data_IF_473070340696
#
_entry.id   IF_473070340696
#
_cell.length_a   1.000
_cell.length_b   1.000
_cell.length_c   1.000
_cell.angle_alpha   90.00
_cell.angle_beta   90.00
_cell.angle_gamma   90.00
#
_symmetry.space_group_name_H-M   'P 1'
#
loop_
_entity.id
_entity.type
_entity.pdbx_description
1 polymer ?
#
# COMPACT_ATOMS: atom_id res chain seq x y z
N UNK A 1 10.46 25.87 17.75
CA UNK A 1 11.12 24.71 16.73
C UNK A 1 9.25 23.66 16.37
N UNK A 2 8.59 24.02 15.82
CA UNK A 2 7.32 23.23 15.65
C UNK A 2 7.74 21.79 14.98
N UNK A 3 7.91 20.75 16.13
CA UNK A 3 8.65 19.07 15.39
C UNK A 3 7.37 18.45 14.81
N UNK A 4 7.71 18.03 13.25
CA UNK A 4 6.77 17.52 12.63
C UNK A 4 6.38 16.46 13.52
N UNK A 5 5.14 15.82 13.24
CA UNK A 5 4.55 14.74 14.07
C UNK A 5 5.32 13.44 13.56
N UNK A 6 5.00 12.82 14.54
CA UNK A 6 5.68 11.35 14.10
C UNK A 6 4.59 10.60 12.95
N UNK A 7 5.30 10.12 12.00
CA UNK A 7 4.65 9.19 11.10
C UNK A 7 3.73 8.56 11.85
N UNK A 8 2.44 8.07 10.94
CA UNK A 8 1.80 7.44 12.03
C UNK A 8 1.26 5.95 10.71
N UNK A 9 1.52 4.73 10.93
CA UNK A 9 1.45 4.34 9.84
C UNK A 9 -0.03 3.48 9.68
N UNK A 10 -1.00 3.69 10.48
CA UNK A 10 -2.36 3.96 10.04
C UNK A 10 -3.38 5.18 9.50
N UNK A 11 -2.13 6.25 8.98
CA UNK A 11 -2.76 7.20 8.44
C UNK A 11 -3.58 6.79 6.79
N UNK A 12 -4.81 6.98 6.99
CA UNK A 12 -5.54 6.63 5.51
C UNK A 12 -5.53 7.96 4.63
N UNK A 13 -5.51 7.63 3.53
CA UNK A 13 -5.31 8.18 2.29
C UNK A 13 -6.02 8.08 0.89
N UNK A 14 -7.01 8.61 0.17
CA UNK A 14 -7.15 8.05 -0.84
C UNK A 14 -5.99 7.75 -1.84
N UNK A 15 -6.35 6.16 -2.22
CA UNK A 15 -5.29 5.61 -3.20
C UNK A 15 -6.34 5.33 -4.84
N UNK A 16 -7.27 5.85 -4.93
CA UNK A 16 -8.18 5.87 -6.64
C UNK A 16 -8.25 6.79 -6.36
N UNK A 17 -7.99 7.57 -7.80
CA UNK A 17 -8.23 8.82 -8.36
C UNK A 17 -9.83 8.75 -8.60
N UNK A 18 -10.53 10.07 -8.38
CA UNK A 18 -12.39 9.71 -9.03
C UNK A 18 -12.70 9.53 -10.26
N UNK A 19 -11.37 9.75 -11.20
CA UNK A 19 -11.60 9.08 -12.83
C UNK A 19 -11.92 7.35 -12.49
N UNK A 20 -10.70 6.89 -11.78
CA UNK A 20 -10.22 5.34 -11.91
C UNK A 20 -11.47 4.78 -10.72
N UNK A 21 -12.01 5.20 -10.08
CA UNK A 21 -13.31 5.55 -9.26
C UNK A 21 -14.63 4.92 -9.40
N UNK A 22 -14.49 6.08 -10.35
CA UNK A 22 -16.04 5.94 -11.57
C UNK A 22 -16.17 4.72 -12.13
N UNK A 23 -15.06 4.23 -12.76
CA UNK A 23 -15.10 3.20 -13.42
C UNK A 23 -14.76 1.82 -12.63
N UNK A 24 -14.05 1.50 -11.63
CA UNK A 24 -14.57 0.45 -10.52
C UNK A 24 -16.22 0.45 -9.55
N UNK A 25 -16.60 1.05 -9.44
CA UNK A 25 -17.77 1.49 -8.77
C UNK A 25 -18.69 0.69 -10.25
N UNK A 26 -18.85 0.99 -11.54
CA UNK A 26 -19.74 0.73 -12.50
C UNK A 26 -19.32 -0.86 -12.38
N UNK A 27 -18.46 -1.39 -11.99
CA UNK A 27 -17.81 -2.24 -12.21
C UNK A 27 -18.48 -3.23 -10.56
N UNK A 28 -19.20 -2.95 -10.39
CA UNK A 28 -19.58 -3.21 -8.78
C UNK A 28 -18.52 -3.26 -7.38
N UNK A 29 -17.08 -2.90 -7.92
CA UNK A 29 -16.22 -3.19 -7.16
C UNK A 29 -16.25 -2.20 -5.88
N UNK A 30 -15.43 -2.31 -5.01
CA UNK A 30 -15.33 -1.78 -3.93
C UNK A 30 -13.94 -1.89 -3.31
N UNK A 31 -13.18 -1.25 -2.06
CA UNK A 31 -12.08 -1.27 -1.37
C UNK A 31 -11.46 -2.82 -1.09
N UNK A 32 -12.62 -3.39 -0.41
CA UNK A 32 -12.84 -4.75 -0.02
C UNK A 32 -12.49 -6.02 -1.43
N UNK A 33 -13.70 -5.64 -1.88
CA UNK A 33 -13.42 -6.60 -3.14
C UNK A 33 -12.28 -6.50 -4.06
N UNK A 34 -11.84 -4.91 -4.19
CA UNK A 34 -10.33 -4.73 -5.33
C UNK A 34 -9.09 -5.71 -4.45
N UNK A 35 -9.34 -5.57 -3.12
CA UNK A 35 -7.83 -6.45 -2.22
C UNK A 35 -8.36 -8.15 -2.34
N UNK A 36 -9.34 -8.78 -2.80
CA UNK A 36 -9.56 -10.45 -3.28
C UNK A 36 -9.38 -10.19 -4.82
N UNK A 37 -8.66 -9.42 -5.65
CA UNK A 37 -8.53 -9.80 -7.23
C UNK A 37 -7.52 -9.66 -7.55
N UNK A 38 -6.78 -10.37 -8.32
CA UNK A 38 -5.57 -10.10 -9.22
C UNK A 38 -5.62 -8.81 -9.77
N UNK A 39 -4.57 -8.12 -10.15
CA UNK A 39 -4.32 -6.93 -11.02
C UNK A 39 -5.07 -7.32 -12.33
N UNK A 40 -4.96 -8.58 -12.98
CA UNK A 40 -5.43 -8.88 -14.21
C UNK A 40 -6.98 -9.36 -14.00
N UNK A 41 -7.34 -9.71 -13.42
CA UNK A 41 -8.52 -9.49 -12.70
C UNK A 41 -9.39 -8.12 -12.88
N UNK A 42 -8.82 -7.33 -12.13
CA UNK A 42 -9.18 -6.06 -11.90
C UNK A 42 -9.29 -5.22 -13.58
N UNK A 43 -8.38 -5.21 -14.33
CA UNK A 43 -8.23 -4.91 -14.91
C UNK A 43 -9.18 -5.53 -16.21
N UNK A 44 -9.33 -6.79 -16.04
CA UNK A 44 -10.44 -7.66 -17.02
C UNK A 44 -12.00 -6.99 -16.38
N UNK A 45 -12.36 -6.84 -15.25
CA UNK A 45 -13.72 -6.39 -14.85
C UNK A 45 -13.70 -5.29 -15.17
N UNK A 46 -13.03 -3.81 -15.33
CA UNK A 46 -13.31 -2.37 -15.77
C UNK A 46 -12.98 -2.30 -17.36
N UNK A 47 -13.17 -3.32 -18.22
CA UNK A 47 -12.71 -3.37 -19.28
C UNK A 47 -11.50 -3.23 -19.99
N UNK A 48 -10.75 -2.89 -18.71
CA UNK A 48 -9.60 -2.41 -20.02
C UNK A 48 -9.16 -0.69 -19.46
N UNK A 49 -9.76 -0.39 -19.19
CA UNK A 49 -9.69 1.09 -18.84
C UNK A 49 -8.79 1.84 -17.66
N UNK A 50 -8.18 0.71 -16.84
CA UNK A 50 -7.47 1.66 -16.29
C UNK A 50 -6.26 0.45 -16.50
N UNK A 51 -4.49 0.87 -16.57
CA UNK A 51 -3.34 0.37 -17.32
C UNK A 51 -3.29 -1.08 -16.53
N UNK A 52 -2.64 -2.14 -17.02
CA UNK A 52 -2.51 -3.36 -16.08
C UNK A 52 -1.48 -3.06 -14.58
N UNK A 53 -1.10 -2.29 -15.22
CA UNK A 53 0.18 -2.01 -13.83
C UNK A 53 -0.62 -1.35 -12.65
N UNK A 54 -1.06 -0.22 -12.69
CA UNK A 54 -2.10 0.37 -12.09
C UNK A 54 -2.90 -0.54 -11.31
N UNK A 55 -3.18 -1.68 -12.29
CA UNK A 55 -4.59 -2.49 -11.42
C UNK A 55 -3.40 -2.94 -10.41
N UNK A 56 -2.35 -3.56 -10.56
CA UNK A 56 -1.89 -4.54 -9.60
C UNK A 56 -1.34 -3.67 -8.77
N UNK A 57 -0.62 -2.32 -9.12
CA UNK A 57 -0.91 -1.75 -7.91
C UNK A 57 -2.34 -1.12 -6.67
N UNK A 58 -2.81 -0.95 -7.30
CA UNK A 58 -4.16 -1.02 -6.49
C UNK A 58 -4.64 -2.07 -5.88
N UNK A 59 -5.21 -3.45 -6.44
CA UNK A 59 -4.79 -4.42 -5.84
C UNK A 59 -3.94 -5.05 -4.04
N UNK A 60 -2.66 -4.48 -4.89
CA UNK A 60 -1.22 -5.04 -3.62
C UNK A 60 -1.63 -3.84 -2.48
N UNK A 61 -2.30 -2.39 -3.12
CA UNK A 61 -2.14 -1.34 -1.86
C UNK A 61 -3.62 -1.90 -1.06
N UNK A 62 -4.53 -2.23 -1.42
CA UNK A 62 -5.57 -2.97 -0.82
C UNK A 62 -5.92 -4.22 0.25
N UNK A 63 -4.51 -5.19 -0.45
CA UNK A 63 -4.38 -5.98 0.41
C UNK A 63 -3.51 -5.35 1.41
N UNK A 64 -2.61 -4.86 1.16
CA UNK A 64 -1.91 -4.40 2.27
C UNK A 64 -2.48 -3.41 3.11
N UNK A 65 -3.28 -2.52 2.89
CA UNK A 65 -4.39 -1.44 3.61
C UNK A 65 -5.02 -2.54 4.78
N UNK A 66 -5.32 -4.16 4.50
CA UNK A 66 -5.74 -5.17 5.18
C UNK A 66 -4.84 -5.54 6.39
N UNK A 67 -3.92 -5.38 6.64
CA UNK A 67 -2.72 -5.66 7.62
C UNK A 67 -3.43 -4.71 8.97
N UNK A 68 -3.37 -5.12 10.05
CA UNK A 68 -3.63 -4.69 11.26
C UNK A 68 -2.92 -2.93 11.45
N UNK A 69 -3.39 -2.06 12.08
CA UNK A 69 -2.36 -1.04 11.97
C UNK A 69 -1.65 -0.60 10.67
N UNK A 70 -2.10 -0.84 9.33
CA UNK A 70 -1.81 -0.14 8.18
C UNK A 70 -2.77 0.19 7.60
N UNK A 71 -2.87 1.99 7.30
CA UNK A 71 -3.69 2.76 6.61
C UNK A 71 -2.82 2.79 5.18
N UNK A 72 -3.82 3.12 4.85
CA UNK A 72 -3.56 3.02 2.49
C UNK A 72 -2.74 4.00 2.29
N UNK A 73 -2.32 4.90 3.28
CA UNK A 73 -1.13 6.07 2.88
C UNK A 73 0.12 5.11 3.11
N UNK A 74 -0.06 4.38 4.46
CA UNK A 74 1.24 3.17 4.47
C UNK A 74 1.50 2.63 3.21
N UNK A 75 -0.02 1.50 2.96
CA UNK A 75 0.53 0.77 1.92
C UNK A 75 0.50 1.31 0.41
N UNK A 76 0.43 2.71 0.33
CA UNK A 76 0.78 3.24 -1.14
C UNK A 76 2.29 3.40 -0.99
N UNK A 77 2.91 3.87 -0.03
CA UNK A 77 4.62 3.85 -0.21
C UNK A 77 5.07 2.61 0.13
N UNK A 78 4.82 1.42 0.60
CA UNK A 78 5.31 0.05 0.65
C UNK A 78 5.13 0.24 -1.30
N UNK A 79 3.69 -0.05 -1.96
CA UNK A 79 3.92 -0.41 -3.25
C UNK A 79 4.68 0.50 -3.97
N UNK A 80 4.97 1.47 -4.31
CA UNK A 80 5.67 2.45 -4.54
C UNK A 80 7.12 2.15 -4.26
N UNK A 81 7.60 1.67 -3.05
CA UNK A 81 8.73 1.56 -2.93
C UNK A 81 8.72 -0.08 -2.87
N UNK A 82 8.52 -1.08 -4.17
CA UNK A 82 8.51 -2.48 -4.56
C UNK A 82 7.81 -3.10 -3.44
N UNK A 83 7.73 -3.58 -2.58
CA UNK A 83 6.46 -4.21 -1.20
C UNK A 83 5.30 -3.79 -2.09
N UNK A 84 5.44 -5.24 -2.96
CA UNK A 84 3.65 -5.00 -3.23
C UNK A 84 2.74 -6.03 -2.44
N UNK A 85 3.72 -7.06 -1.91
CA UNK A 85 2.63 -8.13 -0.92
C UNK A 85 3.05 -8.12 0.26
N UNK A 86 2.74 -9.41 0.55
CA UNK A 86 2.58 -9.72 2.42
C UNK A 86 3.97 -10.27 2.65
N UNK A 87 4.30 -11.48 2.08
CA UNK A 87 5.31 -12.08 1.58
C UNK A 87 6.34 -11.35 1.53
N UNK A 88 6.36 -10.58 0.45
CA UNK A 88 7.83 -9.56 0.71
C UNK A 88 8.05 -8.93 1.26
N UNK A 89 6.65 -8.35 2.12
CA UNK A 89 7.24 -7.16 3.55
C UNK A 89 7.12 -8.04 4.38
N UNK A 90 7.19 -9.35 4.80
CA UNK A 90 7.87 -10.23 6.05
C UNK A 90 9.34 -10.30 6.02
N UNK A 91 9.71 -10.76 4.33
CA UNK A 91 10.86 -11.64 4.18
C UNK A 91 12.10 -10.37 3.95
N UNK A 92 11.51 -9.03 4.04
CA UNK A 92 12.70 -7.84 3.85
C UNK A 92 12.70 -7.48 5.31
N UNK A 93 13.69 -7.12 5.85
CA UNK A 93 13.98 -6.35 7.00
C UNK A 93 13.42 -4.69 7.16
N UNK A 94 13.43 -4.69 7.86
CA UNK A 94 12.71 -3.29 8.94
C UNK A 94 12.91 -2.07 7.94
N UNK A 95 14.39 -1.87 7.97
CA UNK A 95 15.78 -0.96 7.30
C UNK A 95 15.49 -0.83 6.30
N UNK A 96 15.30 -2.08 5.76
CA UNK A 96 15.24 -2.13 4.02
C UNK A 96 14.07 -1.31 3.43
N UNK A 97 12.93 -2.42 3.86
CA UNK A 97 11.46 -1.88 3.92
C UNK A 97 11.73 0.03 3.61
N UNK A 98 12.06 0.68 4.62
CA UNK A 98 12.17 2.33 4.96
C UNK A 98 12.97 2.81 4.21
N UNK A 99 14.32 2.26 3.97
CA UNK A 99 15.31 2.40 3.04
C UNK A 99 14.56 2.72 1.34
N UNK A 100 14.05 1.84 1.13
CA UNK A 100 13.48 1.56 -0.48
C UNK A 100 12.30 2.47 -0.52
N UNK A 101 11.39 2.69 0.61
CA UNK A 101 10.08 4.05 0.78
C UNK A 101 10.85 5.20 0.54
N UNK A 102 11.85 5.39 1.00
CA UNK A 102 12.12 6.83 1.04
C UNK A 102 13.01 7.19 -0.25
N UNK A 103 13.84 6.06 -0.67
CA UNK A 103 14.31 6.34 -2.33
C UNK A 103 13.25 6.51 -2.98
N UNK A 104 12.18 6.03 -2.99
CA UNK A 104 11.04 5.59 -3.93
C UNK A 104 10.61 7.08 -4.03
N UNK A 105 10.33 7.84 -2.57
CA UNK A 105 9.66 9.03 -2.78
C UNK A 105 10.76 9.97 -2.42
N UNK A 106 11.76 9.90 -2.98
CA UNK A 106 13.42 10.79 -3.00
C UNK A 106 13.63 11.75 -1.85
N UNK A 107 12.98 11.36 -0.61
CA UNK A 107 13.18 12.13 0.78
C UNK A 107 12.98 11.18 1.60
N UNK A 108 13.64 11.03 2.85
CA UNK A 108 14.06 10.65 4.13
C UNK A 108 12.52 10.99 5.07
N UNK A 109 11.13 10.17 4.69
CA UNK A 109 10.20 10.37 5.33
C UNK A 109 9.54 9.61 6.25
N UNK A 110 10.23 8.28 6.21
CA UNK A 110 10.30 7.08 7.50
C UNK A 110 11.98 7.44 8.48
N UNK A 111 11.79 7.34 9.37
CA UNK A 111 12.89 7.11 10.40
C UNK A 111 12.96 5.81 11.44
N UNK A 112 13.97 6.06 12.45
CA UNK A 112 14.07 4.96 13.37
C UNK A 112 12.76 4.35 14.12
N UNK A 113 11.62 5.65 14.19
CA UNK A 113 10.39 4.95 14.77
C UNK A 113 9.27 4.37 13.57
N UNK A 114 9.65 4.86 12.37
CA UNK A 114 8.85 3.95 11.47
C UNK A 114 9.41 2.48 11.20
N UNK A 115 10.81 2.62 11.30
CA UNK A 115 11.10 1.17 11.25
C UNK A 115 11.01 0.06 12.58
N UNK A 116 10.78 0.74 13.82
CA UNK A 116 10.31 -0.04 15.21
C UNK A 116 8.90 -0.76 14.73
N UNK A 117 8.11 0.16 14.25
CA UNK A 117 6.61 -0.54 13.95
C UNK A 117 6.53 -1.03 12.83
N UNK A 118 7.11 -1.03 11.88
CA UNK A 118 7.64 -1.68 10.29
C UNK A 118 8.06 -3.33 11.28
N UNK A 119 8.95 -3.62 12.12
CA UNK A 119 9.64 -4.62 12.88
C UNK A 119 8.20 -5.12 13.62
N UNK A 120 7.54 -4.35 14.36
CA UNK A 120 6.45 -5.00 15.30
C UNK A 120 5.22 -5.25 14.36
N UNK A 121 5.21 -4.73 13.30
CA UNK A 121 3.90 -5.03 12.12
C UNK A 121 4.62 -6.27 11.18
N UNK A 122 5.89 -6.88 11.32
CA UNK A 122 5.96 -8.10 10.43
C UNK A 122 5.83 -9.19 11.48
N UNK A 123 6.28 -8.87 13.14
CA UNK A 123 6.20 -10.11 14.04
C UNK A 123 5.05 -10.31 14.17
N UNK A 124 3.48 -9.64 13.61
CA UNK A 124 2.39 -10.33 13.60
C UNK A 124 1.57 -10.97 12.69
N UNK A 125 2.66 -10.87 11.43
CA UNK A 125 2.27 -11.53 9.85
C UNK A 125 2.55 -12.97 10.22
N UNK A 126 1.41 -13.51 10.16
CA UNK A 126 1.29 -14.97 10.58
C UNK A 126 1.52 -15.74 11.81
N UNK A 127 1.62 -15.17 13.10
CA UNK A 127 0.97 -14.97 14.33
C UNK A 127 -0.30 -15.72 14.52
#
# INVERSE_FOLDING_TARGET
MKTRPPYKLSENRPFVTEKEWTWIKLAALNEDTIADLSGEDLHTRIEGVIELGRCRNLTSIARLARLPGVGTLTAQWLVRGGIGDVDTLRATAAETVCAQVNTALGYPVWGDEVVRQIAVLQSKIGA
#
